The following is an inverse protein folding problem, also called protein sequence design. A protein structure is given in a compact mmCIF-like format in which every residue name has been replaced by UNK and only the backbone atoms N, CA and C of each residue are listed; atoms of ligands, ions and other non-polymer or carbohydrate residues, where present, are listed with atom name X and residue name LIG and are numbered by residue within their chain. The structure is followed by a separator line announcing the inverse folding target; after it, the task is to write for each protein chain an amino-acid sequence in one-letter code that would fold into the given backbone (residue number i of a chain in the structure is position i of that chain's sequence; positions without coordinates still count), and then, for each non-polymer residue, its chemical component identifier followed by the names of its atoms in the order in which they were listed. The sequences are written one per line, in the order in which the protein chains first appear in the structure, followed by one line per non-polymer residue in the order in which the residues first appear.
data_IF_722565237153
#
_entry.id   IF_722565237153
#
_cell.length_a   1.000
_cell.length_b   1.000
_cell.length_c   1.000
_cell.angle_alpha   90.00
_cell.angle_beta   90.00
_cell.angle_gamma   90.00
#
_symmetry.space_group_name_H-M   'P 1'
#
loop_
_entity.id
_entity.type
_entity.pdbx_description
1 polymer ?
#
# COMPACT_ATOMS: atom_id res chain seq x y z
N UNK A 1 -0.01 -19.46 27.12
CA UNK A 1 -0.79 -18.16 27.20
C UNK A 1 0.34 -17.43 26.62
N UNK A 2 -0.66 -16.39 25.22
CA UNK A 2 0.33 -15.38 24.41
C UNK A 2 0.06 -14.37 25.20
N UNK A 3 1.21 -13.62 25.81
CA UNK A 3 1.41 -12.92 26.48
C UNK A 3 1.48 -11.24 25.28
N UNK A 4 0.51 -10.68 26.46
CA UNK A 4 -0.20 -8.99 25.90
C UNK A 4 0.42 -8.69 24.93
N UNK A 5 1.94 -8.80 25.61
CA UNK A 5 3.30 -8.00 24.43
C UNK A 5 2.99 -8.48 22.73
N UNK A 6 2.87 -9.67 23.08
CA UNK A 6 2.99 -10.33 21.82
C UNK A 6 1.85 -10.26 20.95
N UNK A 7 0.87 -9.61 21.82
CA UNK A 7 -0.60 -9.90 20.76
C UNK A 7 -0.70 -8.17 20.05
N UNK A 8 0.40 -7.24 21.02
CA UNK A 8 0.84 -5.80 20.50
C UNK A 8 1.47 -5.53 19.92
N UNK A 9 2.45 -6.67 20.19
CA UNK A 9 3.46 -6.52 18.44
C UNK A 9 3.04 -7.18 17.48
N UNK A 10 2.28 -7.80 17.33
CA UNK A 10 1.33 -8.14 16.11
C UNK A 10 0.63 -7.57 15.12
N UNK A 11 -0.48 -6.65 16.33
CA UNK A 11 -1.18 -5.67 16.02
C UNK A 11 -0.42 -4.41 15.45
N UNK A 12 0.72 -4.20 15.64
CA UNK A 12 2.20 -3.01 15.67
C UNK A 12 2.23 -3.26 13.96
N UNK A 13 2.47 -4.78 13.33
CA UNK A 13 3.48 -5.19 12.30
C UNK A 13 2.38 -4.81 11.01
N UNK A 14 1.11 -6.10 11.95
CA UNK A 14 -0.01 -5.64 10.63
C UNK A 14 -0.66 -4.62 10.21
N UNK A 15 -0.42 -3.53 11.33
CA UNK A 15 -1.20 -2.22 10.70
C UNK A 15 -0.12 -1.23 9.92
N UNK A 16 1.38 -1.68 9.90
CA UNK A 16 2.59 -1.20 8.96
C UNK A 16 2.41 -2.14 7.78
N UNK A 17 1.78 -3.34 7.57
CA UNK A 17 1.89 -3.97 6.59
C UNK A 17 0.40 -3.33 5.69
N UNK A 18 -0.49 -3.13 6.34
CA UNK A 18 -1.99 -2.15 5.92
C UNK A 18 -1.82 -1.09 5.22
N UNK A 19 -1.08 -0.11 5.78
CA UNK A 19 -0.14 1.21 5.51
C UNK A 19 0.35 1.37 4.42
N UNK A 20 1.04 0.02 4.32
CA UNK A 20 1.63 0.16 3.03
C UNK A 20 1.00 -0.73 1.90
N UNK A 21 0.13 -1.82 2.07
CA UNK A 21 -0.91 -2.69 1.05
C UNK A 21 -1.48 -2.02 0.57
N UNK A 22 -2.01 -0.76 1.13
CA UNK A 22 -3.48 -0.36 0.77
C UNK A 22 -3.18 0.49 -0.25
N UNK A 23 -2.06 1.56 -0.27
CA UNK A 23 -1.79 2.64 -1.48
C UNK A 23 -1.51 1.24 -2.83
N UNK A 24 -0.77 0.34 -2.71
CA UNK A 24 -0.57 -0.34 -3.59
C UNK A 24 -2.02 -1.08 -4.29
N UNK A 25 -2.98 -1.55 -3.45
CA UNK A 25 -3.98 -2.06 -4.28
C UNK A 25 -4.74 -1.04 -4.43
N UNK A 26 -4.92 0.17 -4.05
CA UNK A 26 -5.72 1.03 -4.90
C UNK A 26 -5.29 1.37 -6.33
N UNK A 27 -3.99 1.88 -5.89
CA UNK A 27 -3.13 1.77 -6.99
C UNK A 27 -3.22 1.22 -8.59
N UNK A 28 -3.92 -0.60 -8.03
CA UNK A 28 -4.03 -1.61 -9.25
C UNK A 28 -5.65 -1.27 -9.60
N UNK A 29 -6.49 -1.47 -8.32
CA UNK A 29 -7.70 -1.40 -8.66
C UNK A 29 -8.26 -0.11 -9.39
N UNK A 30 -7.31 1.19 -9.25
CA UNK A 30 -8.01 2.31 -10.06
C UNK A 30 -7.04 2.11 -11.15
N UNK A 31 -6.10 1.83 -11.44
CA UNK A 31 -5.29 1.33 -13.12
C UNK A 31 -6.08 0.30 -13.87
N UNK A 32 -6.56 -0.35 -13.07
CA UNK A 32 -7.69 -1.75 -14.08
C UNK A 32 -8.62 -0.99 -14.25
N UNK A 33 -9.56 -0.38 -13.48
CA UNK A 33 -10.68 0.23 -14.05
C UNK A 33 -10.65 1.64 -14.94
N UNK A 34 -9.33 2.56 -15.19
CA UNK A 34 -8.63 3.15 -16.03
C UNK A 34 -8.94 2.53 -16.92
N UNK A 35 -8.12 1.49 -17.24
CA UNK A 35 -7.53 0.72 -18.46
C UNK A 35 -8.93 0.67 -19.21
N UNK A 36 -9.84 0.13 -18.04
CA UNK A 36 -10.97 -0.49 -18.73
C UNK A 36 -11.95 0.41 -19.59
N UNK A 37 -11.75 1.86 -18.96
CA UNK A 37 -12.50 2.73 -19.16
C UNK A 37 -11.93 4.08 -20.52
N UNK A 38 -10.75 4.11 -20.68
CA UNK A 38 -9.97 4.51 -21.61
C UNK A 38 -9.50 3.32 -22.91
N UNK A 39 -9.83 2.04 -22.21
CA UNK A 39 -8.71 0.98 -23.57
C UNK A 39 -7.82 1.07 -23.82
N UNK A 40 -7.10 1.88 -22.70
CA UNK A 40 -5.81 1.75 -22.55
C UNK A 40 -4.98 0.33 -22.02
N UNK A 41 -4.01 -0.55 -22.78
CA UNK A 41 -3.61 -1.71 -23.01
C UNK A 41 -2.62 -1.96 -21.54
N UNK A 42 -3.07 -1.95 -19.97
CA UNK A 42 -1.90 -1.88 -19.29
C UNK A 42 -1.29 -0.22 -18.72
N UNK A 43 -1.68 0.85 -19.23
CA UNK A 43 -0.94 1.95 -19.41
C UNK A 43 -1.12 2.43 -17.88
N UNK A 44 -2.46 2.70 -17.62
CA UNK A 44 -3.06 3.26 -16.34
C UNK A 44 -2.85 2.44 -14.88
N UNK A 45 -2.53 1.04 -14.99
CA UNK A 45 -1.76 0.49 -14.03
C UNK A 45 -0.70 0.42 -14.10
N UNK A 46 0.10 0.49 -14.50
CA UNK A 46 1.72 1.00 -14.85
C UNK A 46 1.66 2.20 -13.78
N UNK A 47 1.32 2.89 -14.39
CA UNK A 47 1.69 4.49 -13.92
C UNK A 47 1.00 4.56 -12.42
N UNK A 48 -0.39 3.91 -12.12
CA UNK A 48 -0.63 3.70 -11.00
C UNK A 48 -0.12 3.18 -9.86
N UNK A 49 0.46 1.82 -10.18
CA UNK A 49 1.33 1.17 -9.25
C UNK A 49 2.40 1.80 -9.38
N UNK A 50 3.06 2.60 -9.96
CA UNK A 50 4.11 3.43 -9.60
C UNK A 50 4.34 4.68 -8.70
N UNK A 51 3.03 4.74 -8.65
CA UNK A 51 2.68 5.76 -7.90
C UNK A 51 2.29 5.54 -6.38
N UNK A 52 1.64 4.40 -6.20
CA UNK A 52 1.10 3.55 -5.36
C UNK A 52 2.49 3.27 -4.88
N UNK A 53 3.62 3.13 -5.51
CA UNK A 53 4.65 2.28 -4.59
C UNK A 53 5.46 3.50 -4.53
N UNK A 54 5.57 4.82 -5.30
CA UNK A 54 6.30 5.82 -4.43
C UNK A 54 5.87 6.44 -3.07
N UNK A 55 4.22 6.33 -2.86
CA UNK A 55 3.43 6.12 -2.11
C UNK A 55 3.33 5.55 -0.77
N UNK A 56 4.01 4.57 -0.88
CA UNK A 56 3.97 3.54 0.06
C UNK A 56 5.75 3.63 0.47
N UNK A 57 6.71 4.26 -0.12
CA UNK A 57 8.09 4.51 -0.09
C UNK A 57 8.24 5.69 1.22
N UNK A 58 7.40 6.52 0.67
CA UNK A 58 7.05 8.08 0.68
C UNK A 58 6.51 7.43 2.32
N UNK A 59 5.48 6.50 2.48
CA UNK A 59 4.43 5.91 4.06
C UNK A 59 5.69 5.45 4.57
N UNK A 60 6.60 4.82 4.25
CA UNK A 60 7.56 3.83 5.62
C UNK A 60 8.68 5.13 5.24
N UNK A 61 8.85 6.18 4.76
CA UNK A 61 10.21 7.10 5.18
C UNK A 61 9.23 7.58 6.12
N UNK A 62 8.05 8.07 6.54
CA UNK A 62 7.75 9.45 7.34
C UNK A 62 7.29 8.45 8.43
N UNK A 63 6.78 7.29 8.52
CA UNK A 63 6.67 5.82 9.47
C UNK A 63 7.95 6.00 10.62
N UNK A 64 9.18 5.62 9.78
CA UNK A 64 10.68 5.42 10.23
C UNK A 64 11.42 7.15 11.04
N UNK A 65 10.69 8.37 10.39
CA UNK A 65 10.93 9.51 11.08
C UNK A 65 9.84 9.59 12.20
N UNK A 66 8.44 9.08 11.92
CA UNK A 66 7.35 9.31 13.47
C UNK A 66 7.68 8.16 14.77
N UNK A 67 8.41 7.18 14.54
CA UNK A 67 9.58 6.32 15.42
C UNK A 67 10.33 7.11 15.74
#
# INVERSE_FOLDING_TARGET
MIDKKTNLLLAKSLNIGYYLLTPLLVGVFLGLFLDNTFKTKGVFVIILIILGTVSTFYNLYKLTKEF
#
